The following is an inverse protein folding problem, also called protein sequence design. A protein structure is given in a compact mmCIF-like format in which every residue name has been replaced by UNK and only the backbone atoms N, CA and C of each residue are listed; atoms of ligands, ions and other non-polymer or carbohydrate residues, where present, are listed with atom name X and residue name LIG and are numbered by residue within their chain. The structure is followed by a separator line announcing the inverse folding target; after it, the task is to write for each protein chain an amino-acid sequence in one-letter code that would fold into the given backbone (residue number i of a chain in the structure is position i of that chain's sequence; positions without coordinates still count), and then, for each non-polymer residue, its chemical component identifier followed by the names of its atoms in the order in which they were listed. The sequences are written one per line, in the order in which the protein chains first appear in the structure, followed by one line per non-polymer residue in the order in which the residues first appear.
data_IF_998733276342
#
_entry.id   IF_998733276342
#
_cell.length_a   1.000
_cell.length_b   1.000
_cell.length_c   1.000
_cell.angle_alpha   90.00
_cell.angle_beta   90.00
_cell.angle_gamma   90.00
#
_symmetry.space_group_name_H-M   'P 1'
#
loop_
_entity.id
_entity.type
_entity.pdbx_description
1 polymer ?
#
# COMPACT_ATOMS: atom_id res chain seq x y z
N UNK A 1 9.98 5.99 11.35
CA UNK A 1 9.53 4.28 10.60
C UNK A 1 9.23 5.01 9.36
N UNK A 2 9.36 3.84 8.36
CA UNK A 2 9.14 4.25 6.66
C UNK A 2 7.57 4.47 6.62
N UNK A 3 8.02 5.77 5.24
CA UNK A 3 6.63 6.15 4.84
C UNK A 3 6.66 5.96 3.52
N UNK A 4 5.59 5.57 3.05
CA UNK A 4 5.74 5.64 1.29
C UNK A 4 4.46 6.48 0.65
N UNK A 5 4.88 7.11 -0.52
CA UNK A 5 3.51 7.55 -0.65
C UNK A 5 2.38 6.90 -1.85
N UNK A 6 1.41 7.10 -1.21
CA UNK A 6 0.29 6.16 -2.18
C UNK A 6 0.07 7.30 -3.37
N UNK A 7 0.25 6.88 -4.68
CA UNK A 7 -0.15 7.57 -5.85
C UNK A 7 -1.36 7.00 -6.89
N UNK A 8 -2.29 7.93 -6.72
CA UNK A 8 -3.00 7.54 -8.16
C UNK A 8 -3.33 8.27 -9.41
N UNK A 9 -3.31 7.93 -10.33
CA UNK A 9 -3.21 8.83 -11.63
C UNK A 9 -1.85 9.65 -11.27
N UNK A 10 -0.77 8.94 -11.19
CA UNK A 10 0.45 9.61 -10.69
C UNK A 10 0.58 10.80 -9.60
N UNK A 11 -0.52 10.72 -8.88
CA UNK A 11 -0.83 12.09 -8.09
C UNK A 11 -0.50 11.49 -6.48
N UNK A 12 -0.17 11.96 -5.00
CA UNK A 12 0.09 11.73 -4.09
C UNK A 12 -1.30 11.65 -3.36
N UNK A 13 -2.16 10.35 -2.99
CA UNK A 13 -3.11 10.55 -2.61
C UNK A 13 -3.54 9.94 -0.65
N UNK A 14 -2.21 9.60 -0.48
CA UNK A 14 -2.08 9.28 0.79
C UNK A 14 -0.97 8.59 1.18
N UNK A 15 -0.62 7.72 2.30
CA UNK A 15 0.31 7.64 2.95
C UNK A 15 0.27 5.64 3.02
N UNK A 16 1.32 5.24 3.03
CA UNK A 16 1.77 3.85 3.42
C UNK A 16 2.68 3.63 4.15
N UNK A 17 2.44 3.28 5.49
CA UNK A 17 3.21 3.44 6.52
C UNK A 17 3.67 1.49 6.51
N UNK A 18 4.76 1.54 7.24
CA UNK A 18 5.50 -0.07 7.62
C UNK A 18 6.05 -0.05 8.25
N UNK A 19 5.68 -1.06 9.35
CA UNK A 19 6.22 -1.24 10.42
C UNK A 19 6.71 -2.45 10.77
N UNK A 20 7.47 -2.79 11.96
CA UNK A 20 8.14 -4.49 12.06
C UNK A 20 7.65 -4.41 13.53
N UNK A 21 6.59 -5.62 13.63
CA UNK A 21 6.28 -6.19 14.89
C UNK A 21 6.76 -7.44 15.57
N UNK A 22 7.44 -7.63 16.33
CA UNK A 22 7.92 -8.81 15.85
C UNK A 22 8.78 -9.75 14.86
N UNK A 23 8.16 -10.70 14.30
CA UNK A 23 8.26 -11.32 13.57
C UNK A 23 6.78 -11.42 12.10
N UNK A 24 6.39 -10.42 12.52
CA UNK A 24 5.58 -9.65 11.69
C UNK A 24 5.94 -7.96 11.06
N UNK A 25 5.56 -7.98 9.61
CA UNK A 25 5.53 -6.74 9.37
C UNK A 25 4.17 -5.88 8.94
N UNK A 26 3.88 -4.94 9.57
CA UNK A 26 2.22 -4.21 9.68
C UNK A 26 2.60 -3.37 8.29
N UNK A 27 1.71 -3.34 7.60
CA UNK A 27 1.34 -2.39 6.25
C UNK A 27 -0.05 -1.58 6.74
N UNK A 28 0.51 -0.18 6.96
CA UNK A 28 -1.14 0.60 7.12
C UNK A 28 -0.77 2.17 5.97
N UNK A 29 -2.17 1.58 5.75
CA UNK A 29 -2.54 3.02 3.98
C UNK A 29 -3.52 3.48 4.63
N UNK A 30 -3.21 4.80 4.21
CA UNK A 30 -4.60 5.62 4.27
C UNK A 30 -4.32 6.61 3.08
N UNK A 31 -5.69 7.14 2.13
CA UNK A 31 -5.31 7.87 1.01
C UNK A 31 -7.22 8.11 1.39
N UNK A 32 -6.68 9.10 0.79
CA UNK A 32 -8.54 9.96 0.55
C UNK A 32 -8.60 9.90 -1.33
N UNK A 33 -9.58 9.69 -1.77
CA UNK A 33 -9.66 9.78 -2.91
C UNK A 33 -11.28 9.85 -3.40
N UNK A 34 -11.85 9.45 -4.50
CA UNK A 34 -13.52 9.32 -4.94
C UNK A 34 -13.65 8.31 -4.51
N UNK A 35 -12.90 7.57 -5.45
CA UNK A 35 -13.13 5.93 -5.39
C UNK A 35 -13.69 4.88 -4.12
N UNK A 36 -14.68 4.23 -4.59
CA UNK A 36 -15.29 3.47 -3.26
C UNK A 36 -14.26 2.61 -2.54
N UNK A 37 -13.27 2.26 -3.43
CA UNK A 37 -12.52 1.38 -3.02
C UNK A 37 -11.35 1.59 -3.82
N UNK A 38 -10.06 0.73 -3.50
CA UNK A 38 -8.87 0.59 -4.42
C UNK A 38 -7.98 -0.32 -3.95
N UNK A 39 -7.22 -1.04 -5.28
CA UNK A 39 -6.80 -2.06 -4.82
C UNK A 39 -4.95 -1.95 -5.09
N UNK A 40 -4.66 -2.05 -3.62
CA UNK A 40 -3.23 -1.62 -3.36
C UNK A 40 -2.22 -2.07 -3.87
N UNK A 41 -1.06 -1.19 -4.43
CA UNK A 41 0.03 -2.58 -4.92
C UNK A 41 0.98 -1.88 -4.19
N UNK A 42 2.52 -2.87 -4.11
CA UNK A 42 3.77 -2.15 -3.66
C UNK A 42 4.62 -1.96 -4.45
N UNK A 43 5.13 -0.87 -5.06
CA UNK A 43 6.20 -1.13 -5.89
C UNK A 43 7.85 -0.28 -5.80
N UNK A 44 8.78 -1.54 -6.14
CA UNK A 44 10.09 -0.88 -6.36
C UNK A 44 10.46 -0.43 -7.92
N UNK A 45 11.45 -0.71 -7.82
CA UNK A 45 12.35 0.12 -9.30
C UNK A 45 12.15 -1.13 -9.73
N UNK A 46 11.77 -2.56 -9.46
CA UNK A 46 12.06 -3.39 -10.91
C UNK A 46 10.45 -4.72 -10.78
N UNK A 47 10.15 -4.80 -9.39
CA UNK A 47 8.93 -5.24 -8.98
C UNK A 47 7.55 -4.39 -8.17
N UNK A 48 6.96 -5.41 -8.73
CA UNK A 48 5.41 -4.70 -7.69
C UNK A 48 4.88 -5.57 -7.43
N UNK A 49 3.74 -5.73 -6.54
CA UNK A 49 3.35 -7.01 -6.13
C UNK A 49 1.33 -6.20 -5.36
N UNK A 50 0.86 -7.02 -4.94
CA UNK A 50 -0.45 -6.53 -4.69
C UNK A 50 -0.38 -6.75 -3.68
N UNK A 51 -0.80 -5.90 -2.75
CA UNK A 51 -0.66 -5.88 -0.82
C UNK A 51 -1.92 -5.84 -0.60
N UNK A 52 -3.03 -5.29 -0.98
CA UNK A 52 -4.45 -5.77 -0.72
C UNK A 52 -5.77 -4.40 -1.31
N UNK A 53 -6.83 -4.69 -0.62
CA UNK A 53 -7.77 -4.34 -1.35
C UNK A 53 -8.01 -2.95 0.08
N UNK A 54 -8.19 -1.87 -0.20
CA UNK A 54 -8.28 -0.57 0.67
C UNK A 54 -9.52 -0.32 0.64
N UNK A 55 -10.34 -0.19 1.93
CA UNK A 55 -12.05 0.12 1.93
C UNK A 55 -12.35 1.19 2.27
N UNK A 56 -13.55 2.19 2.61
CA UNK A 56 -14.13 3.06 3.45
C UNK A 56 -13.77 2.55 4.86
N UNK A 57 -13.47 3.84 5.66
CA UNK A 57 -13.34 3.28 7.43
C UNK A 57 -14.73 4.18 7.72
N UNK A 58 -15.10 5.02 7.22
CA UNK A 58 -16.47 5.96 7.24
C UNK A 58 -15.81 7.22 8.09
N UNK A 59 -14.83 7.45 7.70
CA UNK A 59 -14.05 8.99 7.99
C UNK A 59 -13.94 9.33 6.58
N UNK A 60 -14.32 9.16 5.51
CA UNK A 60 -14.27 9.29 4.52
C UNK A 60 -12.57 9.53 3.38
N UNK A 61 -12.08 8.32 4.01
CA UNK A 61 -10.92 8.29 3.69
C UNK A 61 -10.93 6.43 3.49
N UNK A 62 -9.96 5.68 2.72
CA UNK A 62 -10.09 4.64 2.33
C UNK A 62 -8.64 4.27 3.32
N UNK A 63 -8.93 2.83 4.04
CA UNK A 63 -8.01 2.42 4.59
C UNK A 63 -7.44 0.69 4.37
N UNK A 64 -6.19 0.59 4.72
CA UNK A 64 -5.86 -0.95 4.25
C UNK A 64 -5.31 -1.24 6.04
N UNK A 65 -5.31 -1.96 6.45
CA UNK A 65 -3.96 -2.39 7.67
C UNK A 65 -3.64 -3.95 7.46
N UNK A 66 -2.59 -4.50 7.14
CA UNK A 66 -2.02 -5.92 6.95
C UNK A 66 -0.70 -6.17 7.71
N UNK A 67 -1.11 -7.24 8.16
CA UNK A 67 -0.14 -8.03 9.38
C UNK A 67 0.42 -9.51 8.42
N UNK A 68 1.48 -8.86 7.85
CA UNK A 68 2.23 -9.89 6.88
C UNK A 68 3.85 -10.68 7.53
N UNK A 69 3.65 -12.10 7.58
CA UNK A 69 4.90 -12.86 7.76
C UNK A 69 6.42 -12.54 7.32
N UNK A 70 6.84 -13.23 7.39
CA UNK A 70 8.40 -13.06 6.60
C UNK A 70 8.50 -13.63 5.52
N UNK A 71 7.77 -14.68 5.35
CA UNK A 71 7.85 -15.39 3.99
C UNK A 71 6.50 -14.66 3.13
N UNK A 72 5.60 -14.37 3.45
CA UNK A 72 4.75 -13.33 3.04
C UNK A 72 4.84 -11.88 2.59
N UNK A 73 6.09 -11.80 3.47
CA UNK A 73 6.78 -10.39 2.84
C UNK A 73 7.80 -10.49 1.75
N UNK A 74 8.43 -11.99 1.17
CA UNK A 74 9.37 -12.51 0.42
C UNK A 74 8.79 -11.60 -0.75
N UNK A 75 7.37 -12.16 -1.23
CA UNK A 75 6.48 -11.67 -2.45
C UNK A 75 6.67 -9.97 -2.47
N UNK A 76 7.27 -9.25 -1.79
CA UNK A 76 6.99 -7.46 -2.11
C UNK A 76 8.30 -7.44 -2.85
N UNK A 77 8.59 -6.47 -3.24
CA UNK A 77 9.57 -5.55 -3.43
C UNK A 77 10.46 -5.82 -2.53
N UNK A 78 11.94 -5.82 -1.95
CA UNK A 78 12.94 -5.59 -1.34
C UNK A 78 13.26 -4.20 -0.57
N UNK A 79 13.21 -3.41 -2.17
CA UNK A 79 13.30 -2.17 -1.59
C UNK A 79 11.68 -1.21 -1.89
N UNK A 80 10.93 -0.89 -0.88
CA UNK A 80 9.53 -0.25 -1.17
C UNK A 80 9.48 1.53 -1.74
N UNK A 81 9.50 1.66 -3.17
CA UNK A 81 9.73 3.00 -3.20
C UNK A 81 8.34 4.04 -3.39
N UNK A 82 7.22 3.08 -3.01
CA UNK A 82 5.86 4.36 -3.38
C UNK A 82 5.10 3.03 -3.34
N UNK A 83 3.61 2.83 -3.16
CA UNK A 83 2.52 2.40 -3.59
C UNK A 83 1.52 2.64 -4.18
N UNK A 84 0.90 2.23 -5.30
CA UNK A 84 -0.20 2.30 -6.17
C UNK A 84 -1.34 1.99 -6.54
N UNK A 85 -2.17 2.98 -7.00
CA UNK A 85 -3.77 2.05 -7.68
C UNK A 85 -3.16 1.06 -8.80
N UNK A 86 -3.28 -0.47 -8.48
CA UNK A 86 -2.94 -1.18 -9.07
C UNK A 86 -3.78 -1.26 -10.91
N UNK A 87 -5.09 -1.06 -10.67
CA UNK A 87 -5.70 -0.52 -12.09
C UNK A 87 -4.76 0.57 -13.01
N UNK A 88 -4.40 1.56 -12.37
CA UNK A 88 -4.10 2.80 -13.01
C UNK A 88 -2.31 2.71 -13.14
N UNK A 89 -2.00 2.80 -11.86
CA UNK A 89 -0.29 3.14 -12.00
C UNK A 89 0.84 2.36 -12.43
N UNK A 90 -0.02 1.00 -12.77
CA UNK A 90 0.66 -0.14 -13.20
C UNK A 90 0.51 -0.97 -14.56
N UNK A 91 1.85 -0.47 -15.26
CA UNK A 91 1.29 -0.93 -16.94
C UNK A 91 1.28 -2.35 -16.67
#
# INVERSE_FOLDING_TARGET
MPEYPILQQNKPIGTLRVTREGLHTVFSARAKTDAPRLRLAVCGARSRAYLGLMLPDGSGALTLQKRLTRLECARLPQEILFAADEAWDIP
#
